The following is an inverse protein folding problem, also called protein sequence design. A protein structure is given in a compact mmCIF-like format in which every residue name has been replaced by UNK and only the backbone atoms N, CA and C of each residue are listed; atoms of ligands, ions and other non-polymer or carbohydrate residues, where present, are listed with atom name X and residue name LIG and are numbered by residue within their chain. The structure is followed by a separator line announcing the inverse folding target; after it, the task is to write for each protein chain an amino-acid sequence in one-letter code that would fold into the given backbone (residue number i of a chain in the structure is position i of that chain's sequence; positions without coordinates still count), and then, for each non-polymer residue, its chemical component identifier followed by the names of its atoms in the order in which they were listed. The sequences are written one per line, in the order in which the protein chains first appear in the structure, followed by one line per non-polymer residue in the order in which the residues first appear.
data_IF_200110595819
#
_entry.id   IF_200110595819
#
_cell.length_a   1.000
_cell.length_b   1.000
_cell.length_c   1.000
_cell.angle_alpha   90.00
_cell.angle_beta   90.00
_cell.angle_gamma   90.00
#
_symmetry.space_group_name_H-M   'P 1'
#
loop_
_entity.id
_entity.type
_entity.pdbx_description
1 polymer ?
#
# COMPACT_ATOMS: atom_id res chain seq x y z
N UNK A 1 -3.65 20.31 -24.85
CA UNK A 1 -3.93 19.34 -23.50
C UNK A 1 -4.02 19.83 -22.58
N UNK A 2 -3.07 21.34 -22.37
CA UNK A 2 -2.62 21.99 -21.48
C UNK A 2 -3.80 22.37 -20.25
N UNK A 3 -5.18 22.18 -20.36
CA UNK A 3 -6.13 22.62 -19.32
C UNK A 3 -6.98 21.30 -18.97
N UNK A 4 -6.95 20.18 -19.11
CA UNK A 4 -7.06 19.13 -18.52
C UNK A 4 -6.63 18.30 -17.55
N UNK A 5 -7.76 18.40 -16.68
CA UNK A 5 -7.82 17.39 -14.92
C UNK A 5 -8.09 16.45 -15.18
N UNK A 6 -7.51 15.48 -15.31
CA UNK A 6 -7.90 14.37 -15.43
C UNK A 6 -7.58 13.34 -13.94
N UNK A 7 -8.41 13.70 -13.17
CA UNK A 7 -8.32 12.93 -11.85
C UNK A 7 -8.25 11.60 -12.16
N UNK A 8 -8.36 10.46 -12.64
CA UNK A 8 -8.15 9.24 -13.34
C UNK A 8 -7.03 8.80 -14.03
N UNK A 9 -6.21 9.58 -14.75
CA UNK A 9 -5.06 9.67 -14.95
C UNK A 9 -4.11 10.05 -14.26
N UNK A 10 -4.13 10.93 -13.22
CA UNK A 10 -3.45 11.31 -12.31
C UNK A 10 -3.52 10.14 -11.03
N UNK A 11 -4.32 9.47 -10.69
CA UNK A 11 -4.45 8.58 -9.94
C UNK A 11 -3.29 7.10 -10.31
N UNK A 12 -4.03 6.54 -11.82
CA UNK A 12 -2.95 5.78 -12.39
C UNK A 12 -1.39 5.75 -12.82
N UNK A 13 -1.34 7.09 -12.80
CA UNK A 13 0.09 7.52 -13.22
C UNK A 13 1.09 7.65 -10.98
N UNK A 14 0.45 7.82 -10.15
CA UNK A 14 0.30 7.63 -8.63
C UNK A 14 -0.02 6.22 -8.03
N UNK A 15 -0.47 5.36 -8.81
CA UNK A 15 -0.83 3.86 -8.48
C UNK A 15 1.03 3.51 -8.98
N UNK A 16 1.25 3.83 -10.09
CA UNK A 16 2.61 3.13 -10.96
C UNK A 16 3.97 3.71 -10.25
N UNK A 17 3.76 4.86 -9.29
CA UNK A 17 5.16 5.67 -9.05
C UNK A 17 5.32 4.64 -7.28
N UNK A 18 3.97 4.60 -6.88
CA UNK A 18 3.48 3.95 -5.68
C UNK A 18 4.34 1.91 -5.93
N UNK A 19 4.04 1.92 -6.90
CA UNK A 19 4.37 0.02 -7.22
C UNK A 19 5.87 0.19 -7.54
N UNK A 20 6.61 1.19 -8.11
CA UNK A 20 8.05 1.35 -8.42
C UNK A 20 8.95 1.73 -6.99
N UNK A 21 8.15 2.73 -6.10
CA UNK A 21 9.08 2.60 -4.85
C UNK A 21 8.50 1.95 -3.89
N UNK A 22 7.75 1.32 -3.84
CA UNK A 22 7.22 0.45 -2.82
C UNK A 22 8.49 -0.98 -3.09
N UNK A 23 8.70 -1.39 -4.30
CA UNK A 23 9.39 -2.26 -4.83
C UNK A 23 11.02 -2.26 -4.20
N UNK A 24 11.14 -1.29 -4.20
CA UNK A 24 12.52 -0.27 -3.72
C UNK A 24 12.96 -0.60 -1.86
N UNK A 25 11.85 -0.36 -1.42
CA UNK A 25 11.63 -0.44 -0.09
C UNK A 25 10.97 -1.44 0.24
N UNK A 26 10.75 -2.35 -0.21
CA UNK A 26 9.75 -3.63 0.15
C UNK A 26 11.34 -4.61 0.99
N UNK A 27 10.76 -4.98 2.17
CA UNK A 27 11.46 -6.17 2.55
C UNK A 27 11.06 -7.60 2.02
N UNK A 28 11.22 -8.30 2.53
CA UNK A 28 10.92 -10.07 2.00
C UNK A 28 9.42 -10.73 2.37
N UNK A 29 8.74 -9.59 3.44
CA UNK A 29 7.08 -10.57 3.75
C UNK A 29 6.54 -9.14 3.52
N UNK A 30 7.21 -8.23 2.68
CA UNK A 30 6.19 -6.81 2.66
C UNK A 30 4.86 -7.19 1.40
N UNK A 31 3.62 -6.82 1.53
CA UNK A 31 2.46 -6.43 0.51
C UNK A 31 1.82 -5.49 0.97
N UNK A 32 1.53 -5.06 -0.62
CA UNK A 32 0.63 -4.34 -0.90
C UNK A 32 -0.06 -4.48 -1.77
N UNK A 33 -1.54 -3.43 -1.50
CA UNK A 33 -2.50 -4.18 -2.45
C UNK A 33 -3.62 -2.85 -2.61
N UNK A 34 -3.61 -2.21 -3.76
CA UNK A 34 -4.65 -1.25 -4.03
C UNK A 34 -6.16 -2.18 -4.35
N UNK A 35 -6.63 -1.96 -3.61
CA UNK A 35 -7.57 -3.36 -3.89
C UNK A 35 -9.49 -2.37 -3.94
N UNK A 36 -9.00 -1.29 -3.97
CA UNK A 36 -10.41 -0.87 -4.74
C UNK A 36 -10.46 0.85 -5.18
N UNK A 37 -10.84 1.21 -6.67
CA UNK A 37 -10.57 2.11 -7.28
C UNK A 37 -11.97 2.79 -7.52
N UNK A 38 -12.24 4.19 -7.23
CA UNK A 38 -13.68 4.92 -8.17
C UNK A 38 -13.20 6.02 -8.85
N UNK A 39 -13.35 5.94 -9.90
CA UNK A 39 -13.82 7.51 -10.69
C UNK A 39 -14.95 7.89 -10.75
N UNK A 40 -15.07 9.09 -10.23
CA UNK A 40 -16.54 9.87 -10.76
C UNK A 40 -16.38 11.04 -11.96
N UNK A 41 -17.41 11.12 -12.71
CA UNK A 41 -18.84 10.55 -12.64
C UNK A 41 -18.28 8.87 -13.13
N UNK A 42 -17.46 8.32 -13.68
CA UNK A 42 -17.29 7.33 -14.18
C UNK A 42 -17.89 6.88 -15.14
N UNK A 43 -18.40 8.17 -16.59
CA UNK A 43 -19.10 8.06 -17.53
C UNK A 43 -17.72 8.02 -18.43
N UNK A 44 -18.29 7.28 -19.65
CA UNK A 44 -16.83 6.70 -20.99
C UNK A 44 -16.59 8.24 -21.78
N UNK A 45 -17.57 9.26 -21.89
CA UNK A 45 -17.54 10.16 -22.34
C UNK A 45 -16.89 11.72 -21.82
N UNK A 46 -16.68 11.40 -20.54
CA UNK A 46 -16.36 12.40 -19.54
C UNK A 46 -15.77 12.30 -18.80
N UNK A 47 -14.08 13.76 -18.78
CA UNK A 47 -13.18 12.90 -17.61
C UNK A 47 -13.35 13.28 -16.34
N UNK A 48 -12.86 12.45 -15.42
CA UNK A 48 -13.17 12.30 -14.00
C UNK A 48 -12.48 13.55 -13.45
N UNK A 49 -13.18 14.39 -12.50
CA UNK A 49 -13.18 15.38 -11.93
C UNK A 49 -12.46 14.74 -10.15
N UNK A 50 -12.92 13.68 -10.04
CA UNK A 50 -12.53 13.14 -8.81
C UNK A 50 -11.62 11.27 -8.75
N UNK A 51 -11.21 11.37 -8.70
CA UNK A 51 -10.48 9.60 -8.64
C UNK A 51 -9.65 9.43 -7.11
N UNK A 52 -10.12 8.01 -6.55
CA UNK A 52 -9.88 7.73 -5.12
C UNK A 52 -9.50 6.21 -5.03
N UNK A 53 -8.33 5.76 -4.97
CA UNK A 53 -7.77 4.40 -4.14
C UNK A 53 -8.01 4.53 -2.96
N UNK A 54 -8.06 2.66 -2.58
CA UNK A 54 -7.91 2.05 -1.37
C UNK A 54 -6.85 1.32 -1.13
N UNK A 55 -5.75 2.16 -0.63
CA UNK A 55 -4.21 0.78 -0.64
C UNK A 55 -4.04 0.37 1.00
N UNK A 56 -4.02 -0.80 0.48
CA UNK A 56 -2.88 -1.74 2.09
C UNK A 56 -1.97 -2.04 1.60
N UNK A 57 -1.43 -1.76 2.89
CA UNK A 57 0.06 -2.77 2.98
C UNK A 57 -0.21 -3.07 4.04
N UNK A 58 0.94 -4.40 4.22
CA UNK A 58 1.32 -5.18 5.50
C UNK A 58 2.75 -5.59 5.35
N UNK A 59 3.13 -5.68 6.75
CA UNK A 59 4.83 -6.15 6.87
C UNK A 59 5.11 -6.65 8.43
N UNK A 60 5.85 -7.35 8.57
CA UNK A 60 5.95 -8.10 9.97
C UNK A 60 7.10 -6.97 10.73
N UNK A 61 7.61 -6.31 10.42
CA UNK A 61 8.97 -5.09 10.31
C UNK A 61 8.22 -3.74 10.69
N UNK A 62 8.34 -3.19 11.89
CA UNK A 62 7.59 -1.66 11.80
C UNK A 62 8.08 -1.06 11.34
N UNK A 63 9.40 -0.99 11.44
CA UNK A 63 10.28 -0.07 10.30
C UNK A 63 10.30 -0.05 8.85
N UNK A 64 9.85 -0.90 8.69
CA UNK A 64 9.50 -1.44 7.04
C UNK A 64 8.15 -0.71 6.92
N UNK A 65 7.57 -0.60 7.47
CA UNK A 65 5.51 -0.17 7.27
C UNK A 65 6.10 1.46 7.47
N UNK A 66 7.10 2.09 8.22
CA UNK A 66 7.09 3.35 8.69
C UNK A 66 8.07 3.85 7.63
N UNK A 67 8.86 3.38 7.18
CA UNK A 67 9.59 3.77 5.68
C UNK A 67 8.45 4.22 4.20
N UNK A 68 7.53 2.91 4.45
CA UNK A 68 6.60 2.97 3.55
C UNK A 68 5.72 4.34 3.40
N UNK A 69 5.15 4.73 5.10
CA UNK A 69 4.25 5.51 4.85
C UNK A 69 4.75 6.67 4.36
N UNK A 70 6.48 6.93 5.09
CA UNK A 70 6.69 8.22 4.71
C UNK A 70 6.68 8.28 2.94
N UNK A 71 7.36 7.19 2.30
CA UNK A 71 7.74 7.41 1.16
C UNK A 71 6.09 7.36 0.14
N UNK A 72 5.01 6.84 0.61
CA UNK A 72 4.05 7.42 0.19
C UNK A 72 3.42 8.90 0.27
N UNK A 73 3.62 9.21 1.58
CA UNK A 73 3.36 10.83 1.91
C UNK A 73 4.19 11.76 1.10
N UNK A 74 5.46 11.39 0.53
CA UNK A 74 5.92 12.37 -0.76
C UNK A 74 5.69 11.80 -1.48
N UNK A 75 5.15 10.89 -2.04
CA UNK A 75 4.54 10.53 -3.17
C UNK A 75 3.74 11.49 -3.64
N UNK A 76 2.41 11.95 -2.38
CA UNK A 76 1.60 12.48 -2.54
C UNK A 76 1.82 13.98 -2.99
N UNK A 77 3.20 14.44 -2.01
CA UNK A 77 3.19 15.71 -2.10
C UNK A 77 4.39 16.33 -3.50
N UNK A 78 4.83 15.10 -3.91
CA UNK A 78 5.44 14.97 -5.32
C UNK A 78 4.49 15.56 -6.50
N UNK A 79 3.36 14.44 -6.24
CA UNK A 79 1.82 14.47 -7.31
C UNK A 79 1.92 15.90 -6.97
N UNK A 80 1.26 16.29 -5.61
CA UNK A 80 0.52 17.82 -5.91
C UNK A 80 1.59 19.03 -6.69
N UNK A 81 3.09 18.34 -6.61
CA UNK A 81 3.92 19.50 -6.96
C UNK A 81 4.52 19.69 -8.94
N UNK A 82 3.87 18.55 -9.01
CA UNK A 82 3.85 17.82 -10.61
C UNK A 82 2.99 18.35 -11.27
N UNK A 83 1.75 17.88 -10.74
CA UNK A 83 0.58 17.86 -11.70
C UNK A 83 -0.69 18.86 -11.03
N UNK A 84 -1.42 18.98 -12.47
CA UNK A 84 -2.76 20.05 -12.42
C UNK A 84 -3.53 19.83 -11.69
N UNK A 85 -3.61 18.22 -11.21
CA UNK A 85 -4.55 17.68 -10.39
C UNK A 85 -4.16 17.77 -8.83
N UNK A 86 -4.51 17.92 -7.82
CA UNK A 86 -4.00 17.92 -5.99
C UNK A 86 -4.65 16.56 -5.99
N UNK A 87 -4.05 16.08 -4.93
CA UNK A 87 -4.22 14.40 -3.95
C UNK A 87 -3.82 15.22 -2.90
N UNK A 88 -4.86 14.09 -1.69
CA UNK A 88 -4.95 13.94 -0.75
C UNK A 88 -4.60 12.50 -0.44
N UNK A 89 -4.11 12.46 1.01
CA UNK A 89 -4.01 10.49 1.89
C UNK A 89 -4.96 11.02 3.24
N UNK A 90 -5.48 10.25 3.81
CA UNK A 90 -6.24 9.87 4.77
C UNK A 90 -5.94 8.23 5.28
N UNK A 91 -5.37 8.53 6.79
CA UNK A 91 -5.06 7.14 7.15
C UNK A 91 -6.12 6.64 7.96
N UNK A 92 -6.85 5.26 6.96
CA UNK A 92 -8.11 4.84 7.41
C UNK A 92 -8.01 3.80 8.43
N UNK A 93 -6.72 2.62 8.62
CA UNK A 93 -6.66 2.32 9.59
C UNK A 93 -5.05 1.52 9.91
N UNK A 94 -4.64 1.38 11.13
CA UNK A 94 -3.40 1.12 11.72
C UNK A 94 -3.14 0.02 12.76
N UNK A 95 -2.43 -0.87 12.59
CA UNK A 95 -2.40 -1.90 13.95
C UNK A 95 -0.79 -1.84 13.51
N UNK A 96 -0.25 -2.09 14.72
CA UNK A 96 1.16 -2.53 15.33
C UNK A 96 1.24 -3.58 14.64
N UNK A 97 2.93 -4.64 14.10
CA UNK A 97 3.05 -5.75 13.81
C UNK A 97 3.39 -6.43 15.60
N UNK A 98 2.81 -7.73 15.60
CA UNK A 98 2.92 -8.64 16.88
C UNK A 98 2.94 -9.08 16.71
N UNK A 99 4.67 -9.50 17.33
CA UNK A 99 5.23 -10.76 17.28
C UNK A 99 4.49 -11.96 18.25
N UNK A 100 4.77 -13.22 18.02
CA UNK A 100 4.27 -14.34 19.10
C UNK A 100 5.20 -14.39 19.96
N UNK A 101 4.97 -14.88 20.92
CA UNK A 101 5.82 -15.17 22.27
C UNK A 101 7.06 -16.21 21.40
N UNK A 102 8.31 -16.62 22.31
CA UNK A 102 9.57 -17.04 22.03
C UNK A 102 8.82 -18.66 22.02
N UNK A 103 8.56 -18.62 23.49
CA UNK A 103 8.16 -20.35 24.00
C UNK A 103 7.00 -20.60 23.68
N UNK A 104 6.25 -19.46 23.05
CA UNK A 104 4.91 -20.48 22.68
C UNK A 104 5.47 -20.69 21.12
N UNK A 105 5.94 -20.20 19.77
CA UNK A 105 6.60 -21.03 19.13
C UNK A 105 7.46 -22.25 19.40
N UNK A 106 7.94 -22.17 20.33
CA UNK A 106 9.02 -23.15 20.56
C UNK A 106 7.77 -24.53 21.03
N UNK A 107 7.48 -24.25 21.67
CA UNK A 107 6.20 -25.18 22.42
C UNK A 107 5.26 -25.60 20.97
N UNK A 108 4.68 -24.72 20.15
CA UNK A 108 3.80 -25.09 19.01
C UNK A 108 5.19 -26.50 17.82
N UNK A 109 6.25 -25.86 17.88
CA UNK A 109 7.27 -26.30 17.13
C UNK A 109 7.42 -27.79 17.57
N UNK A 110 8.20 -28.17 18.83
CA UNK A 110 8.61 -29.25 19.59
C UNK A 110 6.99 -30.30 19.46
N UNK A 111 5.72 -29.64 19.77
CA UNK A 111 4.60 -30.78 19.27
C UNK A 111 3.83 -31.06 17.83
N UNK A 112 4.42 -30.17 17.09
CA UNK A 112 4.61 -30.83 15.46
C UNK A 112 5.33 -31.50 14.73
N UNK A 113 6.97 -31.65 15.72
CA UNK A 113 7.74 -32.43 15.38
C UNK A 113 7.42 -34.10 16.20
N UNK A 114 6.55 -34.30 17.25
CA UNK A 114 5.91 -35.17 18.07
C UNK A 114 5.38 -35.75 17.50
N UNK A 115 4.28 -34.89 16.78
CA UNK A 115 2.41 -35.36 16.52
C UNK A 115 3.11 -35.97 15.05
N UNK A 116 3.66 -34.82 14.08
CA UNK A 116 3.69 -35.51 12.43
C UNK A 116 5.36 -35.25 12.19
N UNK A 117 6.16 -35.86 12.60
CA UNK A 117 7.86 -35.76 11.92
C UNK A 117 7.91 -35.76 10.68
N UNK A 118 8.81 -35.03 9.99
CA UNK A 118 8.58 -34.55 9.01
C UNK A 118 7.82 -34.02 7.98
N UNK A 119 7.38 -33.32 8.50
CA UNK A 119 5.75 -32.76 7.74
C UNK A 119 5.62 -31.06 7.65
N UNK A 120 6.80 -31.12 8.18
CA UNK A 120 7.08 -29.04 8.37
C UNK A 120 7.66 -28.46 6.70
#
# INVERSE_FOLDING_TARGET
MTVRKDAGAALVALIHRVEERFRVLAGERTVWTVGNMRLEPGQVSIIPDLAEMMLQLRDADAEVLRRMDVALRDLVDETNAAGPCSADMELVSRSAPHAMSTAFKEALESAADEVAPGRA
#
